data_IF_241305008880
#
_entry.id   IF_241305008880
#
_cell.length_a   1.000
_cell.length_b   1.000
_cell.length_c   1.000
_cell.angle_alpha   90.00
_cell.angle_beta   90.00
_cell.angle_gamma   90.00
#
_symmetry.space_group_name_H-M   'P 1'
#
loop_
_entity.id
_entity.type
_entity.pdbx_description
1 polymer ?
#
# COMPACT_ATOMS: atom_id res chain seq x y z
N UNK A 1 -0.39 -8.56 79.52
CA UNK A 1 -1.62 -7.39 79.49
C UNK A 1 -2.47 -7.86 78.37
N UNK A 2 -3.58 -8.14 78.48
CA UNK A 2 -5.01 -7.70 77.75
C UNK A 2 -5.08 -7.90 76.43
N UNK A 3 -5.83 -8.19 75.81
CA UNK A 3 -7.53 -8.52 75.66
C UNK A 3 -7.48 -9.33 74.02
N UNK A 4 -9.13 -9.91 73.93
CA UNK A 4 -9.73 -10.48 72.97
C UNK A 4 -10.27 -9.29 72.46
N UNK A 5 -10.91 -9.21 71.30
CA UNK A 5 -12.62 -8.85 70.34
C UNK A 5 -11.78 -9.02 68.86
N UNK A 6 -12.37 -9.73 67.99
CA UNK A 6 -13.80 -10.04 67.44
C UNK A 6 -14.34 -8.71 66.89
N UNK A 7 -14.83 -8.96 65.12
CA UNK A 7 -15.40 -8.01 64.83
C UNK A 7 -15.10 -8.25 62.97
N UNK A 8 -16.62 -8.62 62.32
CA UNK A 8 -16.64 -8.75 60.79
C UNK A 8 -17.86 -7.25 60.91
N UNK A 9 -18.44 -7.22 60.24
CA UNK A 9 -17.81 -6.51 58.54
C UNK A 9 -17.72 -4.81 58.52
N UNK A 10 -17.26 -4.47 57.47
CA UNK A 10 -18.08 -3.39 56.81
C UNK A 10 -17.40 -2.87 55.20
N UNK A 11 -18.79 -2.65 54.40
CA UNK A 11 -18.87 -2.34 52.84
C UNK A 11 -18.73 -0.92 52.80
N UNK A 12 -17.78 -0.51 51.68
CA UNK A 12 -17.36 0.97 51.26
C UNK A 12 -17.75 0.44 50.12
N UNK A 13 -18.75 0.85 49.10
CA UNK A 13 -18.71 1.22 47.69
C UNK A 13 -17.60 2.31 47.33
N UNK A 14 -16.90 1.63 46.12
CA UNK A 14 -16.53 3.02 45.47
C UNK A 14 -15.34 2.34 44.06
N UNK A 15 -16.32 1.94 42.90
CA UNK A 15 -16.43 3.04 42.00
C UNK A 15 -15.25 2.13 40.67
N UNK A 16 -15.40 1.57 39.40
CA UNK A 16 -14.93 2.24 37.92
C UNK A 16 -14.46 1.00 38.02
N UNK A 17 -14.60 -0.02 37.09
CA UNK A 17 -14.27 -0.28 35.41
C UNK A 17 -13.04 0.02 35.58
N UNK A 18 -11.64 -0.41 35.22
CA UNK A 18 -11.20 -0.32 33.58
C UNK A 18 -11.00 -1.85 33.39
N UNK A 19 -12.11 -1.93 32.44
CA UNK A 19 -11.88 -2.79 31.48
C UNK A 19 -10.63 -2.10 30.18
N UNK A 20 -9.43 -3.27 30.57
CA UNK A 20 -8.28 -2.66 29.68
C UNK A 20 -8.98 -2.81 28.44
N UNK A 21 -9.54 -2.47 27.28
CA UNK A 21 -9.76 -2.41 26.10
C UNK A 21 -8.14 -2.59 25.12
N UNK A 22 -7.55 -3.73 25.51
CA UNK A 22 -6.67 -3.53 23.92
C UNK A 22 -6.93 -2.98 22.65
N UNK A 23 -6.33 -1.78 22.37
CA UNK A 23 -6.68 -1.11 21.31
C UNK A 23 -7.41 -1.93 19.79
N UNK A 24 -7.78 -1.71 19.45
CA UNK A 24 -8.31 -1.85 17.86
C UNK A 24 -7.19 -1.78 17.54
N UNK A 25 -6.56 -3.32 16.77
CA UNK A 25 -5.13 -3.29 16.18
C UNK A 25 -6.00 -2.58 14.93
N UNK A 26 -6.18 -1.33 14.23
CA UNK A 26 -6.45 -1.05 12.85
C UNK A 26 -5.48 -1.16 12.35
N UNK A 27 -6.07 -2.60 11.42
CA UNK A 27 -5.33 -2.93 10.30
C UNK A 27 -5.81 -1.80 9.00
N UNK A 28 -4.83 -0.89 8.84
CA UNK A 28 -5.50 0.41 7.83
C UNK A 28 -4.65 -0.86 6.53
N UNK A 29 -5.38 -1.57 6.71
CA UNK A 29 -5.31 -2.01 4.91
C UNK A 29 -5.76 -1.01 3.65
N UNK A 30 -5.43 -0.35 3.92
CA UNK A 30 -5.62 1.03 2.97
C UNK A 30 -5.41 0.74 1.59
N UNK A 31 -6.16 -0.28 1.31
CA UNK A 31 -6.27 -0.10 -0.46
C UNK A 31 -6.87 1.08 -1.05
N UNK A 32 -7.00 1.71 -2.26
CA UNK A 32 -7.49 2.22 -2.65
C UNK A 32 -8.67 1.84 -2.96
N UNK A 33 -10.08 2.67 -2.51
CA UNK A 33 -11.18 1.60 -2.44
C UNK A 33 -12.08 2.01 -3.78
N UNK A 34 -12.22 0.65 -4.79
CA UNK A 34 -13.01 0.90 -6.33
C UNK A 34 -13.61 2.09 -6.73
N UNK A 35 -13.95 2.64 -5.57
CA UNK A 35 -15.11 4.06 -5.28
C UNK A 35 -14.69 5.36 -5.32
N UNK A 36 -13.29 5.36 -4.99
CA UNK A 36 -12.31 6.18 -4.80
C UNK A 36 -11.39 7.11 -5.79
N UNK A 37 -11.48 8.41 -6.10
CA UNK A 37 -10.45 8.91 -6.96
C UNK A 37 -9.04 8.39 -6.77
N UNK A 38 -8.18 8.24 -7.87
CA UNK A 38 -6.86 7.71 -7.50
C UNK A 38 -6.24 9.43 -7.53
N UNK A 39 -5.64 9.92 -6.31
CA UNK A 39 -4.78 10.90 -6.40
C UNK A 39 -3.05 11.23 -7.12
N UNK A 40 -2.63 11.65 -7.96
CA UNK A 40 -0.96 11.72 -8.27
C UNK A 40 -0.54 11.41 -7.25
N UNK A 41 -0.15 12.30 -5.85
CA UNK A 41 0.47 11.47 -4.75
C UNK A 41 0.45 10.61 -4.31
N UNK A 42 -0.59 9.45 -4.57
CA UNK A 42 -0.72 7.93 -3.89
C UNK A 42 -0.02 7.25 -4.20
N UNK A 43 0.54 6.46 -3.08
CA UNK A 43 1.49 5.21 -2.65
C UNK A 43 1.18 4.44 -4.19
N UNK A 44 2.24 3.74 -4.95
CA UNK A 44 1.91 2.63 -6.13
C UNK A 44 1.38 0.93 -5.43
N UNK A 45 1.81 0.89 -3.89
CA UNK A 45 1.40 0.16 -3.35
C UNK A 45 0.26 -0.29 -2.98
N UNK A 46 -0.64 1.20 -2.62
CA UNK A 46 -1.95 1.22 -2.90
C UNK A 46 -3.11 1.76 -4.05
N UNK A 47 -2.47 1.50 -4.85
CA UNK A 47 -3.56 1.27 -6.39
C UNK A 47 -3.89 -0.17 -6.35
N UNK A 48 -5.21 0.10 -7.24
CA UNK A 48 -5.91 -0.91 -7.38
C UNK A 48 -5.34 -2.29 -8.44
N UNK A 49 -5.03 -3.32 -7.41
CA UNK A 49 -4.30 -4.91 -7.83
C UNK A 49 -4.26 -4.87 -9.37
N UNK A 50 -5.01 -4.22 -10.19
CA UNK A 50 -4.98 -4.34 -11.92
C UNK A 50 -4.45 -3.35 -12.27
N UNK A 51 -4.32 -2.62 -12.00
CA UNK A 51 -3.50 -1.50 -12.36
C UNK A 51 -2.14 -2.07 -11.45
N UNK A 52 -1.36 -2.21 -10.64
CA UNK A 52 -0.53 -2.49 -10.37
C UNK A 52 0.56 -3.46 -11.52
N UNK A 53 -0.76 -4.53 -11.60
CA UNK A 53 -0.62 -6.05 -12.61
C UNK A 53 -0.23 -5.37 -14.00
N UNK A 54 -0.45 -4.45 -14.54
CA UNK A 54 -0.35 -3.75 -16.08
C UNK A 54 1.01 -3.47 -15.91
N UNK A 55 1.28 -2.90 -14.93
CA UNK A 55 2.41 -1.94 -14.24
C UNK A 55 3.64 -3.18 -14.27
N UNK A 56 3.37 -4.29 -13.47
CA UNK A 56 4.46 -5.14 -13.46
C UNK A 56 4.30 -6.16 -14.58
N UNK A 57 3.78 -6.29 -14.74
CA UNK A 57 3.40 -7.36 -16.47
C UNK A 57 4.52 -6.66 -17.40
N UNK A 58 4.49 -5.25 -18.00
CA UNK A 58 5.38 -4.44 -18.95
C UNK A 58 6.63 -4.87 -18.58
N UNK A 59 6.75 -4.49 -16.96
CA UNK A 59 8.37 -4.49 -16.74
C UNK A 59 9.10 -5.56 -16.48
N UNK A 60 8.29 -6.69 -16.15
CA UNK A 60 8.84 -8.10 -16.57
C UNK A 60 9.22 -8.49 -17.91
N UNK A 61 9.11 -8.03 -19.08
CA UNK A 61 9.14 -8.16 -20.19
C UNK A 61 10.99 -7.95 -20.07
N UNK A 62 11.97 -9.23 -20.24
CA UNK A 62 12.86 -9.38 -20.29
C UNK A 62 13.99 -8.65 -21.40
N UNK A 63 12.96 -8.29 -22.75
CA UNK A 63 13.45 -8.17 -23.99
C UNK A 63 12.84 -6.81 -24.45
N UNK A 64 12.20 -6.18 -23.81
CA UNK A 64 11.83 -5.09 -23.57
C UNK A 64 13.08 -4.22 -22.76
N UNK A 65 12.99 -2.75 -23.56
CA UNK A 65 13.54 -1.80 -23.21
C UNK A 65 13.24 -1.26 -21.64
N UNK A 66 13.26 -0.53 -20.26
CA UNK A 66 12.72 0.02 -19.29
C UNK A 66 12.37 -1.39 -18.64
N UNK A 67 13.38 -1.95 -18.08
CA UNK A 67 12.83 -3.12 -17.75
C UNK A 67 12.81 -2.66 -15.78
N UNK A 68 12.04 -3.61 -15.08
CA UNK A 68 12.37 -3.43 -13.72
C UNK A 68 13.78 -3.43 -13.21
N UNK A 69 14.58 -4.29 -13.97
CA UNK A 69 15.83 -3.47 -13.62
C UNK A 69 16.64 -2.17 -13.68
N UNK A 70 16.07 -2.06 -14.74
CA UNK A 70 16.62 -0.48 -15.35
C UNK A 70 15.91 0.31 -14.46
N UNK A 71 14.72 0.21 -13.98
CA UNK A 71 13.97 0.95 -12.87
C UNK A 71 14.67 0.86 -11.42
N UNK A 72 15.36 -0.30 -11.31
CA UNK A 72 15.97 0.05 -10.43
C UNK A 72 17.08 0.46 -9.61
N UNK A 73 17.63 0.52 -10.82
CA UNK A 73 19.23 1.07 -11.39
C UNK A 73 18.96 2.42 -11.39
N UNK A 74 18.01 3.35 -12.04
CA UNK A 74 17.22 4.24 -11.28
C UNK A 74 17.24 4.95 -9.64
N UNK A 75 17.15 4.41 -9.13
CA UNK A 75 16.82 4.06 -7.71
C UNK A 75 18.21 3.60 -6.70
N UNK A 76 19.34 4.08 -7.96
CA UNK A 76 20.73 3.99 -6.90
C UNK A 76 21.11 2.52 -6.93
N UNK A 77 20.50 1.30 -6.84
CA UNK A 77 20.15 -0.28 -6.50
C UNK A 77 21.90 -0.30 -7.48
N UNK A 78 23.03 -0.94 -7.17
CA UNK A 78 23.92 -1.61 -7.67
C UNK A 78 23.57 -3.15 -8.05
N UNK A 79 24.41 -3.68 -9.05
CA UNK A 79 24.39 -5.10 -9.70
C UNK A 79 24.51 -6.27 -8.55
N UNK A 80 25.25 -6.04 -7.80
CA UNK A 80 24.66 -7.22 -6.70
C UNK A 80 23.98 -7.28 -5.70
N UNK A 81 23.11 -6.04 -5.46
CA UNK A 81 21.78 -6.14 -4.80
C UNK A 81 20.51 -6.31 -6.34
N UNK A 82 20.63 -6.00 -7.04
CA UNK A 82 19.54 -5.92 -8.47
C UNK A 82 19.87 -7.85 -8.14
N UNK A 83 20.95 -8.32 -8.51
CA UNK A 83 20.99 -9.58 -8.69
C UNK A 83 20.81 -10.59 -7.75
N UNK A 84 20.78 -10.69 -6.30
CA UNK A 84 20.49 -11.04 -5.23
C UNK A 84 19.03 -10.59 -5.02
N UNK A 85 18.22 -10.16 -5.56
CA UNK A 85 17.16 -9.74 -5.47
C UNK A 85 16.29 -10.35 -6.48
N UNK A 86 16.91 -10.45 -7.88
CA UNK A 86 16.63 -11.32 -8.71
C UNK A 86 15.83 -12.91 -8.11
N UNK A 87 17.08 -13.41 -7.71
CA UNK A 87 17.21 -15.11 -7.55
C UNK A 87 16.59 -15.07 -5.98
N UNK A 88 16.05 -13.91 -5.41
CA UNK A 88 14.81 -13.98 -4.44
C UNK A 88 13.51 -14.90 -4.69
N UNK A 89 12.77 -15.28 -3.96
CA UNK A 89 11.40 -15.94 -4.00
C UNK A 89 10.32 -14.91 -4.40
N UNK A 90 9.86 -14.54 -5.10
CA UNK A 90 9.32 -13.46 -5.94
C UNK A 90 7.75 -14.00 -5.64
N UNK A 91 6.83 -14.78 -4.66
CA UNK A 91 5.86 -15.12 -5.00
C UNK A 91 4.29 -14.46 -5.97
N UNK A 92 4.45 -12.90 -5.49
CA UNK A 92 3.59 -12.38 -6.36
C UNK A 92 4.52 -10.98 -7.61
N UNK A 93 4.89 -11.83 -7.66
CA UNK A 93 6.07 -11.53 -9.34
C UNK A 93 6.88 -10.30 -8.34
N UNK A 94 7.87 -9.85 -9.23
CA UNK A 94 9.12 -9.05 -8.87
C UNK A 94 8.85 -7.65 -8.25
N UNK A 95 8.04 -6.91 -9.31
CA UNK A 95 7.16 -5.96 -9.03
C UNK A 95 6.70 -5.73 -7.45
N UNK A 96 6.13 -6.76 -7.62
CA UNK A 96 5.24 -6.46 -6.02
C UNK A 96 6.02 -6.56 -4.93
N UNK A 97 7.21 -7.47 -4.88
CA UNK A 97 8.44 -7.27 -4.19
C UNK A 97 9.09 -6.42 -4.23
N UNK A 98 9.69 -5.68 -4.66
CA UNK A 98 10.08 -4.22 -5.11
C UNK A 98 9.36 -3.24 -4.54
N UNK A 99 8.05 -3.29 -4.69
CA UNK A 99 6.99 -2.39 -3.25
C UNK A 99 7.10 -2.61 -2.32
N UNK A 100 7.68 -3.49 -1.26
CA UNK A 100 8.17 -4.14 -0.28
C UNK A 100 9.41 -3.75 0.06
N UNK A 101 10.02 -2.92 -0.87
CA UNK A 101 11.15 -2.78 -0.45
C UNK A 101 11.81 -0.98 0.56
N UNK A 102 12.26 -1.03 1.47
CA UNK A 102 12.60 0.28 2.07
C UNK A 102 12.74 1.48 0.88
N UNK A 103 13.15 1.58 -0.40
CA UNK A 103 13.34 2.96 -1.16
C UNK A 103 11.83 3.22 -2.13
N UNK A 104 11.35 1.94 -2.11
CA UNK A 104 9.71 1.85 -2.74
C UNK A 104 8.81 1.90 -1.82
N UNK A 105 8.65 2.54 -0.49
CA UNK A 105 7.81 2.34 0.71
C UNK A 105 6.85 3.88 0.22
N UNK A 106 7.56 4.90 0.08
CA UNK A 106 7.17 6.30 -0.30
C UNK A 106 7.38 6.33 -1.93
N UNK A 107 7.10 5.06 -2.52
CA UNK A 107 6.89 5.55 -4.08
C UNK A 107 5.24 6.15 -4.68
N UNK A 108 5.96 7.16 -5.25
CA UNK A 108 4.06 7.22 -5.50
C UNK A 108 3.54 7.30 -7.05
N UNK A 109 2.13 7.88 -7.15
CA UNK A 109 2.02 7.84 -9.01
C UNK A 109 2.94 8.58 -9.17
N UNK A 110 3.17 9.83 -9.59
CA UNK A 110 3.97 10.78 -9.59
C UNK A 110 5.34 10.89 -10.21
N UNK A 111 6.02 9.73 -9.36
CA UNK A 111 7.16 9.17 -9.36
C UNK A 111 7.30 7.94 -10.25
N UNK A 112 6.24 7.35 -10.24
CA UNK A 112 5.71 6.11 -11.03
C UNK A 112 5.90 6.87 -12.30
N UNK A 113 5.06 7.68 -12.71
CA UNK A 113 5.40 8.41 -14.08
C UNK A 113 6.39 9.07 -14.66
N UNK A 114 7.23 9.43 -13.81
CA UNK A 114 8.62 9.94 -14.09
C UNK A 114 9.45 8.90 -14.44
N UNK A 115 9.54 8.06 -13.97
CA UNK A 115 10.58 6.92 -14.32
C UNK A 115 10.11 6.06 -15.35
N UNK A 116 9.25 5.93 -15.40
CA UNK A 116 8.21 5.41 -16.89
C UNK A 116 8.53 5.97 -18.01
N UNK A 117 8.47 7.68 -17.70
CA UNK A 117 9.16 8.69 -19.29
C UNK A 117 10.79 8.59 -18.83
N UNK A 118 11.50 8.33 -18.03
CA UNK A 118 12.95 7.96 -18.00
C UNK A 118 13.53 6.65 -18.77
N UNK A 119 12.37 5.71 -18.23
CA UNK A 119 12.71 4.39 -18.84
C UNK A 119 12.15 3.96 -20.44
N UNK A 120 11.84 5.58 -21.12
CA UNK A 120 11.07 5.62 -22.62
C UNK A 120 9.75 5.00 -22.33
N UNK A 121 9.36 4.61 -21.83
CA UNK A 121 7.80 3.09 -21.58
C UNK A 121 6.56 4.04 -21.89
N UNK A 122 6.66 5.11 -22.84
CA UNK A 122 5.53 5.87 -23.40
C UNK A 122 4.43 4.86 -23.32
N UNK A 123 5.08 3.61 -24.14
CA UNK A 123 3.80 2.41 -24.19
C UNK A 123 3.08 2.32 -22.38
N UNK A 124 3.64 2.12 -21.69
CA UNK A 124 2.86 1.72 -19.88
C UNK A 124 2.37 2.92 -19.40
N UNK A 125 2.91 4.42 -19.42
CA UNK A 125 2.72 5.71 -19.35
C UNK A 125 0.88 5.98 -19.59
N UNK A 126 0.80 5.37 -21.27
CA UNK A 126 -0.09 5.95 -21.84
C UNK A 126 -1.42 5.20 -21.13
N UNK A 127 -1.45 3.86 -20.97
CA UNK A 127 -2.23 2.49 -20.60
C UNK A 127 -2.28 2.99 -19.03
N UNK A 128 -1.45 3.07 -18.22
CA UNK A 128 -1.24 3.35 -16.89
C UNK A 128 -2.18 4.30 -16.24
N UNK A 129 -2.38 6.22 -17.50
CA UNK A 129 -2.78 7.12 -17.40
C UNK A 129 -4.60 6.48 -18.25
N UNK A 130 -4.60 5.70 -18.79
CA UNK A 130 -5.93 5.69 -19.35
C UNK A 130 -6.90 4.15 -18.63
N UNK A 131 -6.15 3.88 -17.46
CA UNK A 131 -6.79 3.07 -16.45
C UNK A 131 -7.01 3.76 -15.21
N UNK A 132 -6.44 5.07 -14.78
CA UNK A 132 -6.85 5.47 -13.70
C UNK A 132 -8.14 6.78 -14.30
N UNK A 133 -7.29 7.39 -15.42
CA UNK A 133 -8.79 8.06 -15.71
C UNK A 133 -10.07 7.27 -15.87
N UNK A 134 -10.11 6.03 -16.32
CA UNK A 134 -11.25 5.45 -15.99
C UNK A 134 -11.68 5.19 -14.97
N UNK A 135 -11.01 4.58 -14.40
CA UNK A 135 -11.07 4.03 -12.72
C UNK A 135 -11.65 5.36 -12.04
N UNK A 136 -11.06 6.64 -12.08
CA UNK A 136 -11.43 7.63 -11.61
C UNK A 136 -13.11 7.99 -12.11
N UNK A 137 -13.15 7.92 -13.39
CA UNK A 137 -14.08 8.01 -13.90
C UNK A 137 -15.43 7.38 -13.71
N UNK A 138 -15.58 6.32 -13.10
CA UNK A 138 -16.61 5.03 -11.97
C UNK A 138 -16.67 5.63 -10.98
N UNK A 139 -15.73 5.39 -10.41
CA UNK A 139 -15.75 6.51 -8.64
C UNK A 139 -16.54 7.21 -8.72
N UNK A 140 -16.36 8.60 -9.72
CA UNK A 140 -17.46 9.69 -9.75
C UNK A 140 -19.17 9.54 -9.59
N UNK A 141 -18.97 8.30 -10.96
CA UNK A 141 -20.30 7.83 -11.33
C UNK A 141 -20.95 7.33 -10.28
N UNK A 142 -20.17 6.45 -9.33
CA UNK A 142 -20.55 5.41 -8.46
C UNK A 142 -20.93 6.71 -7.05
N UNK A 143 -20.49 7.55 -7.07
CA UNK A 143 -20.31 8.90 -6.26
C UNK A 143 -21.75 9.48 -6.24
N UNK A 144 -22.50 10.01 -7.43
CA UNK A 144 -23.29 10.72 -7.54
C UNK A 144 -24.70 10.20 -7.63
N UNK A 145 -24.84 8.45 -7.90
CA UNK A 145 -26.11 7.73 -7.83
C UNK A 145 -26.07 7.54 -6.46
N UNK A 146 -25.59 7.92 -5.49
CA UNK A 146 -25.60 7.34 -4.25
C UNK A 146 -26.22 8.87 -3.06
N UNK A 147 -26.00 9.95 -3.76
CA UNK A 147 -26.57 11.29 -3.22
C UNK A 147 -27.83 11.39 -3.75
N UNK A 148 -28.59 10.75 -4.82
CA UNK A 148 -30.03 10.96 -5.64
C UNK A 148 -31.13 10.26 -4.88
N UNK A 149 -30.50 9.89 -3.52
CA UNK A 149 -31.29 8.70 -2.76
C UNK A 149 -32.06 9.61 -1.23
#
# INVERSE_FOLDING_TARGET
MTAKIDTLPTQSTANNEVIKAAPPISSSSSFISVRSEIPDNCLVRKLPRKIIHLVASHLQVRQSQGTWKELVELHDWNYDRTYLFEHQHHEEGIFYSLLREPEFQDYNLEKLRQDLYYLPRKDILHDLNEMISAHNENALSAQSRNSTR
#
